data_IF_547470142220
#
_entry.id   IF_547470142220
#
_cell.length_a   1.000
_cell.length_b   1.000
_cell.length_c   1.000
_cell.angle_alpha   90.00
_cell.angle_beta   90.00
_cell.angle_gamma   90.00
#
_symmetry.space_group_name_H-M   'P 1'
#
loop_
_entity.id
_entity.type
_entity.pdbx_description
1 polymer ?
#
# COMPACT_ATOMS: atom_id res chain seq x y z
N UNK A 1 -43.43 -13.93 -51.60
CA UNK A 1 -42.30 -12.74 -51.93
C UNK A 1 -41.33 -12.45 -50.77
N UNK A 2 -39.98 -12.93 -51.33
CA UNK A 2 -38.98 -13.19 -49.86
C UNK A 2 -38.41 -11.65 -49.53
N UNK A 3 -38.31 -11.65 -48.30
CA UNK A 3 -36.95 -10.97 -48.03
C UNK A 3 -37.20 -9.68 -47.22
N UNK A 4 -37.39 -8.73 -45.75
CA UNK A 4 -36.06 -8.27 -45.70
C UNK A 4 -36.58 -8.07 -43.82
N UNK A 5 -35.36 -8.89 -43.49
CA UNK A 5 -35.18 -8.92 -42.31
C UNK A 5 -34.66 -7.54 -41.61
N UNK A 6 -34.79 -6.81 -41.00
CA UNK A 6 -34.00 -5.80 -40.18
C UNK A 6 -34.43 -5.87 -38.83
N UNK A 7 -33.14 -6.40 -38.10
CA UNK A 7 -32.91 -6.32 -36.70
C UNK A 7 -31.92 -5.29 -36.59
N UNK A 8 -32.72 -4.17 -35.80
CA UNK A 8 -32.13 -3.00 -35.29
C UNK A 8 -31.41 -3.54 -34.10
N UNK A 9 -30.26 -3.88 -34.55
CA UNK A 9 -29.00 -3.96 -33.23
C UNK A 9 -28.86 -2.43 -32.61
N UNK A 10 -29.50 -2.32 -31.75
CA UNK A 10 -28.98 -1.63 -30.83
C UNK A 10 -28.03 -2.54 -29.59
N UNK A 11 -26.64 -2.99 -30.67
CA UNK A 11 -25.52 -3.07 -29.85
C UNK A 11 -25.78 -2.21 -29.06
N UNK A 12 -25.52 -1.80 -27.55
CA UNK A 12 -25.36 -0.47 -27.52
C UNK A 12 -23.63 -0.95 -26.78
N UNK A 13 -23.13 -0.64 -27.90
CA UNK A 13 -21.60 -0.52 -27.67
C UNK A 13 -20.77 0.26 -26.23
N UNK A 14 -21.49 0.37 -25.58
CA UNK A 14 -20.88 1.37 -24.26
C UNK A 14 -19.28 0.26 -24.35
N UNK A 15 -18.19 0.72 -25.38
CA UNK A 15 -16.78 -0.06 -25.37
C UNK A 15 -15.95 0.02 -24.41
N UNK A 16 -15.74 -1.00 -23.94
CA UNK A 16 -14.65 -1.52 -22.97
C UNK A 16 -13.71 -0.47 -22.42
N UNK A 17 -13.56 0.73 -21.52
CA UNK A 17 -12.80 0.59 -20.88
C UNK A 17 -12.98 -0.32 -19.40
N UNK A 18 -12.29 -1.06 -19.69
CA UNK A 18 -11.00 -1.50 -18.59
C UNK A 18 -9.69 -0.87 -18.70
N UNK A 19 -9.97 0.74 -18.46
CA UNK A 19 -8.95 2.06 -18.88
C UNK A 19 -8.79 2.43 -17.32
N UNK A 20 -9.68 2.48 -15.76
CA UNK A 20 -9.32 2.47 -14.76
C UNK A 20 -8.67 1.89 -13.94
N UNK A 21 -7.35 1.44 -14.47
CA UNK A 21 -6.66 0.27 -13.96
C UNK A 21 -5.41 0.26 -12.79
N UNK A 22 -5.38 2.01 -12.51
CA UNK A 22 -4.65 2.35 -11.15
C UNK A 22 -5.07 3.26 -10.36
N UNK A 23 -5.77 3.52 -9.08
CA UNK A 23 -5.93 4.42 -8.23
C UNK A 23 -4.91 4.67 -7.49
N UNK A 24 -4.78 5.82 -7.39
CA UNK A 24 -3.89 6.44 -6.27
C UNK A 24 -4.46 6.64 -4.92
N UNK A 25 -3.64 5.78 -3.86
CA UNK A 25 -4.50 5.93 -2.73
C UNK A 25 -4.20 7.25 -1.84
N UNK A 26 -4.45 7.82 -0.65
CA UNK A 26 -4.79 8.83 -0.31
C UNK A 26 -3.64 9.04 0.86
N UNK A 27 -2.25 8.64 0.27
CA UNK A 27 -0.70 8.61 0.91
C UNK A 27 -0.58 10.04 1.17
N UNK A 28 -0.29 10.53 2.42
CA UNK A 28 -0.33 11.52 2.44
C UNK A 28 1.36 12.04 2.25
N UNK A 29 1.70 12.11 1.47
CA UNK A 29 3.11 12.37 0.59
C UNK A 29 3.17 14.05 0.68
N UNK A 30 3.91 15.03 0.90
CA UNK A 30 4.52 16.55 0.76
C UNK A 30 5.64 16.45 -0.82
N UNK A 31 5.11 15.64 -1.44
CA UNK A 31 6.12 15.82 -2.22
C UNK A 31 7.17 15.73 -2.00
N UNK A 32 8.03 15.76 -0.90
CA UNK A 32 9.08 15.81 -0.45
C UNK A 32 9.82 14.11 -0.79
N UNK A 33 10.84 14.23 -1.16
CA UNK A 33 11.86 13.05 -0.85
C UNK A 33 11.74 12.07 0.16
N UNK A 34 11.44 13.01 1.49
CA UNK A 34 11.51 11.65 2.80
C UNK A 34 10.42 10.96 2.81
N UNK A 35 9.08 11.31 2.17
CA UNK A 35 7.62 10.38 2.01
C UNK A 35 8.26 9.41 0.51
N UNK A 36 9.10 9.20 0.17
CA UNK A 36 9.29 8.11 -0.98
C UNK A 36 9.22 6.79 -0.13
N UNK A 37 8.34 5.87 -0.56
CA UNK A 37 7.60 4.92 -0.53
C UNK A 37 8.76 3.95 -0.56
N UNK A 38 9.60 2.95 -0.14
CA UNK A 38 10.73 1.64 -0.61
C UNK A 38 10.14 0.72 -0.11
N UNK A 39 9.06 0.06 0.71
CA UNK A 39 8.88 -1.08 0.38
C UNK A 39 7.25 -0.99 0.96
N UNK A 40 6.59 -2.19 1.11
CA UNK A 40 5.15 -2.09 1.53
C UNK A 40 4.87 -3.54 1.80
N UNK A 41 3.78 -4.07 3.14
CA UNK A 41 3.40 -5.51 2.73
C UNK A 41 2.09 -5.27 3.03
N UNK A 42 1.39 -6.09 3.30
CA UNK A 42 0.26 -6.65 3.91
C UNK A 42 0.59 -7.48 5.38
N UNK A 43 -0.33 -6.96 6.33
CA UNK A 43 -0.95 -8.08 7.43
C UNK A 43 -1.60 -9.05 7.51
N UNK A 44 -2.10 -9.83 8.51
CA UNK A 44 -2.57 -10.84 8.68
C UNK A 44 -3.97 -10.11 9.06
N UNK A 45 -4.63 -8.70 8.74
CA UNK A 45 -5.94 -8.30 9.18
C UNK A 45 -6.30 -7.58 7.57
N UNK A 46 -5.04 -7.45 6.69
CA UNK A 46 -5.52 -7.18 5.65
C UNK A 46 -5.06 -5.87 5.53
N UNK A 47 -4.33 -4.91 6.49
CA UNK A 47 -3.45 -4.05 6.57
C UNK A 47 -3.06 -3.65 5.83
N UNK A 48 -2.47 -2.24 4.91
CA UNK A 48 -1.35 -1.82 4.31
C UNK A 48 -0.60 -1.21 5.15
N UNK A 49 1.09 -1.78 4.97
CA UNK A 49 2.28 -1.31 5.96
C UNK A 49 2.95 -0.54 4.73
N UNK A 50 3.11 0.71 4.69
CA UNK A 50 4.19 1.30 3.69
C UNK A 50 5.95 1.70 4.41
N UNK A 51 6.55 1.13 4.53
CA UNK A 51 8.14 1.93 4.60
C UNK A 51 8.83 3.10 3.98
N UNK A 52 9.00 4.02 4.32
CA UNK A 52 9.13 5.51 4.32
C UNK A 52 10.65 5.23 3.73
N UNK A 53 11.38 6.40 2.97
CA UNK A 53 12.97 6.98 3.01
C UNK A 53 13.40 7.41 4.46
N UNK A 54 12.52 8.39 4.77
CA UNK A 54 12.95 9.35 6.39
C UNK A 54 11.81 9.62 7.08
N UNK A 55 10.33 8.42 6.92
CA UNK A 55 8.97 8.92 7.64
C UNK A 55 8.38 7.85 8.03
N UNK A 56 9.45 6.74 8.68
CA UNK A 56 9.18 5.41 8.92
C UNK A 56 8.25 4.66 8.72
N UNK A 57 7.25 4.03 9.23
CA UNK A 57 6.44 3.44 8.82
C UNK A 57 4.92 3.99 8.63
N UNK A 58 4.34 3.96 7.90
CA UNK A 58 2.62 4.43 7.43
C UNK A 58 1.87 3.01 7.61
N UNK A 59 0.48 3.03 7.94
CA UNK A 59 -0.52 2.35 7.83
C UNK A 59 -2.05 2.78 7.66
N UNK A 60 -2.32 1.71 7.12
CA UNK A 60 -3.73 2.34 6.22
C UNK A 60 -4.73 0.79 6.56
N UNK A 61 -5.95 0.70 7.24
CA UNK A 61 -6.89 0.01 7.95
C UNK A 61 -7.94 -0.76 6.77
N UNK A 62 -8.41 0.57 5.71
CA UNK A 62 -8.69 0.82 5.23
C UNK A 62 -8.91 1.06 3.40
N UNK A 63 -8.05 -0.16 3.13
CA UNK A 63 -7.43 -0.09 1.59
C UNK A 63 -6.31 1.26 0.88
N UNK A 64 -5.87 2.53 2.21
CA UNK A 64 -5.40 3.31 1.35
C UNK A 64 -5.85 4.57 1.30
N UNK A 65 -7.38 4.36 1.96
CA UNK A 65 -8.63 5.59 2.05
C UNK A 65 -7.74 6.68 3.03
N UNK A 66 -7.37 6.03 3.91
CA UNK A 66 -6.85 6.59 5.43
C UNK A 66 -5.60 6.24 5.53
N UNK A 67 -4.29 6.87 6.38
CA UNK A 67 -3.45 6.49 6.57
C UNK A 67 -2.65 7.25 7.80
N UNK A 68 -2.15 6.38 9.06
CA UNK A 68 -1.87 6.99 10.04
C UNK A 68 0.12 6.56 10.15
N UNK A 69 0.77 6.86 10.59
CA UNK A 69 1.99 6.87 11.67
C UNK A 69 1.88 5.63 12.06
N UNK A 70 2.87 4.47 12.14
CA UNK A 70 2.84 3.29 12.51
C UNK A 70 4.53 3.24 13.08
N UNK A 71 4.84 3.88 13.75
CA UNK A 71 6.52 3.89 14.10
C UNK A 71 7.39 4.08 13.36
N UNK A 72 9.03 3.70 14.38
CA UNK A 72 9.94 4.21 13.28
C UNK A 72 10.36 5.51 12.79
N UNK A 73 9.44 6.14 13.72
CA UNK A 73 9.86 7.84 13.42
C UNK A 73 11.13 8.14 12.88
N UNK A 74 11.38 9.04 11.84
CA UNK A 74 12.65 9.02 11.47
C UNK A 74 14.00 8.39 10.78
N UNK A 75 13.25 7.11 10.68
CA UNK A 75 13.91 5.40 10.31
C UNK A 75 13.63 5.55 8.58
N UNK A 76 14.72 4.95 8.27
CA UNK A 76 14.56 4.92 6.81
C UNK A 76 14.26 3.31 6.54
N UNK A 77 12.90 2.98 6.39
CA UNK A 77 12.61 1.63 6.32
C UNK A 77 12.47 1.08 4.70
N UNK A 78 13.67 0.44 4.77
CA UNK A 78 13.80 -0.57 3.30
C UNK A 78 13.20 -1.84 3.04
N UNK A 79 12.57 -2.70 3.85
CA UNK A 79 12.26 -3.74 3.54
C UNK A 79 11.10 -4.17 4.84
N UNK A 80 10.12 -5.02 4.07
CA UNK A 80 8.93 -5.92 5.46
C UNK A 80 9.27 -7.56 5.02
N UNK A 81 9.10 -8.11 5.90
CA UNK A 81 9.06 -9.47 6.17
C UNK A 81 7.76 -9.86 6.93
N UNK A 82 7.63 -11.25 6.82
CA UNK A 82 6.17 -11.56 7.85
C UNK A 82 6.83 -13.69 7.86
N UNK A 83 6.27 -13.55 8.98
CA UNK A 83 7.49 -14.71 9.42
C UNK A 83 5.52 -15.72 8.93
N UNK A 84 5.20 -17.24 9.42
CA UNK A 84 4.19 -18.02 9.36
C UNK A 84 3.13 -17.75 10.86
N UNK A 85 3.34 -16.81 11.64
CA UNK A 85 2.26 -16.54 12.74
C UNK A 85 2.05 -15.40 12.64
N UNK A 86 2.37 -14.41 11.71
CA UNK A 86 1.70 -13.22 11.53
C UNK A 86 2.68 -11.87 11.52
N UNK A 87 3.67 -12.52 12.06
CA UNK A 87 4.57 -11.69 13.04
C UNK A 87 5.47 -10.66 11.67
N UNK A 88 5.36 -9.44 11.89
CA UNK A 88 6.30 -8.60 10.49
C UNK A 88 7.59 -7.86 11.32
N UNK A 89 8.34 -8.47 10.82
CA UNK A 89 9.54 -8.02 10.38
C UNK A 89 10.10 -6.70 9.44
N UNK A 90 11.07 -5.44 9.68
CA UNK A 90 11.06 -4.81 9.15
C UNK A 90 12.75 -4.45 9.50
N UNK A 91 13.70 -4.56 8.13
CA UNK A 91 15.08 -3.68 8.36
C UNK A 91 15.31 -2.76 7.98
N UNK A 92 15.45 -1.13 8.64
CA UNK A 92 15.69 0.18 8.90
C UNK A 92 17.18 0.08 8.83
N UNK A 93 17.70 1.36 8.03
CA UNK A 93 18.68 1.90 7.74
C UNK A 93 18.64 3.53 7.91
N UNK A 94 19.43 3.69 9.31
CA UNK A 94 19.94 4.45 9.62
C UNK A 94 18.64 6.18 9.91
N UNK A 95 18.29 6.17 10.88
CA UNK A 95 18.90 7.72 11.30
C UNK A 95 19.52 8.01 12.52
N UNK A 96 19.20 8.91 13.21
CA UNK A 96 19.93 9.38 14.84
C UNK A 96 20.30 8.43 15.76
N UNK A 97 19.22 7.30 15.55
CA UNK A 97 19.44 5.93 16.15
C UNK A 97 19.75 4.94 15.96
N UNK A 98 20.68 4.58 14.33
CA UNK A 98 21.20 3.44 13.87
C UNK A 98 20.37 2.66 13.09
N UNK A 99 20.97 1.54 12.72
CA UNK A 99 20.19 0.51 11.68
C UNK A 99 19.71 -0.64 12.45
N UNK A 100 18.87 -1.33 12.33
CA UNK A 100 18.19 -2.49 13.05
C UNK A 100 17.56 -3.10 12.40
N UNK A 101 17.12 -4.40 12.85
CA UNK A 101 15.64 -5.07 12.68
C UNK A 101 14.57 -5.20 13.41
N UNK A 102 13.87 -4.50 13.08
CA UNK A 102 12.48 -4.52 14.07
C UNK A 102 11.41 -5.23 13.86
N UNK A 103 10.70 -5.71 14.90
CA UNK A 103 9.13 -6.82 15.38
C UNK A 103 8.15 -6.36 15.46
N UNK A 104 7.09 -6.71 14.99
CA UNK A 104 5.90 -6.00 15.53
C UNK A 104 5.08 -7.52 15.42
N UNK A 105 4.37 -7.53 16.55
CA UNK A 105 3.44 -9.18 17.01
C UNK A 105 2.04 -8.26 17.05
N UNK A 106 2.00 -7.23 17.00
CA UNK A 106 0.22 -7.17 16.93
C UNK A 106 0.19 -6.30 15.84
N UNK A 107 0.48 -6.61 14.39
CA UNK A 107 -0.09 -5.81 13.28
C UNK A 107 0.20 -4.58 13.01
N UNK A 108 1.73 -4.88 13.59
CA UNK A 108 2.36 -2.99 13.03
C UNK A 108 1.88 -1.68 14.00
N UNK A 109 1.01 -2.17 14.86
CA UNK A 109 0.80 -1.16 15.91
C UNK A 109 2.02 -0.75 16.67
N UNK A 110 2.74 -1.66 17.11
CA UNK A 110 4.28 -1.38 18.04
C UNK A 110 5.04 -2.33 17.06
N UNK A 111 6.41 -1.49 17.64
CA UNK A 111 7.81 -2.35 16.95
C UNK A 111 8.86 -2.55 18.04
N UNK A 112 9.60 -3.39 18.01
CA UNK A 112 10.49 -3.75 19.11
C UNK A 112 12.14 -3.93 18.50
#
# INVERSE_FOLDING_TARGET
MKMKVIFLSIILAGFLNAQDFWQKTNFPSDNSVLFSIYSMITNSSDNILVGTYAKGIWRSADQGSTWSESGLINQWVISFDKDNSGNIYTASVGSQFGSGVYKSTDNGNTWN
#
